data_IF_117180717044
#
_entry.id   IF_117180717044
#
_cell.length_a   1.000
_cell.length_b   1.000
_cell.length_c   1.000
_cell.angle_alpha   90.00
_cell.angle_beta   90.00
_cell.angle_gamma   90.00
#
_symmetry.space_group_name_H-M   'P 1'
#
loop_
_entity.id
_entity.type
_entity.pdbx_description
1 polymer ?
#
# COMPACT_ATOMS: atom_id res chain seq x y z
N UNK A 1 74.03 72.92 -39.54
CA UNK A 1 76.02 72.17 -39.65
C UNK A 1 75.19 70.45 -39.31
N UNK A 2 75.32 70.01 -40.06
CA UNK A 2 76.28 68.96 -40.78
C UNK A 2 75.27 67.95 -41.23
N UNK A 3 74.64 67.66 -42.28
CA UNK A 3 75.14 66.43 -43.26
C UNK A 3 75.90 65.20 -42.80
N UNK A 4 75.05 63.80 -43.06
CA UNK A 4 75.79 62.82 -44.39
C UNK A 4 74.94 61.82 -43.92
N UNK A 5 73.91 61.62 -45.13
CA UNK A 5 74.50 60.79 -46.18
C UNK A 5 74.32 59.31 -46.01
N UNK A 6 73.33 58.52 -46.42
CA UNK A 6 72.62 58.04 -47.27
C UNK A 6 74.02 56.14 -47.33
N UNK A 7 73.18 55.29 -47.67
CA UNK A 7 73.53 54.11 -48.94
C UNK A 7 72.32 53.22 -48.60
N UNK A 8 71.99 52.74 -49.90
CA UNK A 8 71.20 51.95 -50.14
C UNK A 8 71.45 50.77 -50.23
N UNK A 9 70.97 49.40 -49.87
CA UNK A 9 71.07 47.89 -49.40
C UNK A 9 69.96 47.41 -50.15
N UNK A 10 70.23 46.62 -51.26
CA UNK A 10 69.36 46.13 -52.33
C UNK A 10 68.37 45.08 -51.70
N UNK A 11 67.59 44.93 -52.42
CA UNK A 11 66.27 43.72 -51.94
C UNK A 11 66.95 42.02 -52.45
N UNK A 12 67.03 41.89 -51.23
CA UNK A 12 66.11 39.95 -51.66
C UNK A 12 65.20 39.80 -51.48
N UNK A 13 64.84 39.30 -52.94
CA UNK A 13 63.11 39.21 -52.91
C UNK A 13 63.13 37.44 -52.33
N UNK A 14 62.82 37.48 -51.32
CA UNK A 14 62.22 35.70 -50.71
C UNK A 14 61.33 35.41 -51.63
N UNK A 15 61.12 33.90 -52.29
CA UNK A 15 59.95 33.20 -53.13
C UNK A 15 59.25 32.70 -52.11
N UNK A 16 57.70 33.34 -52.25
CA UNK A 16 56.76 32.59 -51.58
C UNK A 16 56.86 30.70 -50.64
N UNK A 17 57.08 30.42 -50.16
CA UNK A 17 56.74 29.29 -49.49
C UNK A 17 55.58 28.27 -49.98
N UNK A 18 55.46 27.49 -50.57
CA UNK A 18 54.44 26.39 -51.52
C UNK A 18 53.63 25.63 -50.24
N UNK A 19 52.67 26.14 -49.75
CA UNK A 19 51.65 25.71 -48.63
C UNK A 19 51.95 23.99 -48.76
N UNK A 20 52.13 22.95 -48.84
CA UNK A 20 51.95 21.78 -48.87
C UNK A 20 50.41 21.78 -48.06
N UNK A 21 49.59 20.78 -48.85
CA UNK A 21 48.40 20.33 -48.84
C UNK A 21 48.53 19.49 -48.35
N UNK A 22 48.58 18.94 -47.37
CA UNK A 22 48.59 17.69 -46.72
C UNK A 22 47.40 16.73 -47.21
N UNK A 23 47.93 16.12 -48.51
CA UNK A 23 47.24 15.04 -49.19
C UNK A 23 46.03 14.08 -48.40
N UNK A 24 44.99 14.49 -47.60
CA UNK A 24 44.27 13.23 -47.35
C UNK A 24 44.16 12.17 -48.28
N UNK A 25 44.22 10.64 -47.91
CA UNK A 25 43.95 9.92 -48.46
C UNK A 25 42.90 9.63 -49.06
N UNK A 26 42.46 9.33 -50.12
CA UNK A 26 41.56 9.03 -51.03
C UNK A 26 40.50 7.67 -50.84
N UNK A 27 41.33 7.13 -49.62
CA UNK A 27 40.79 5.77 -49.76
C UNK A 27 40.28 5.11 -48.34
N UNK A 28 39.31 5.64 -47.99
CA UNK A 28 38.25 4.74 -46.98
C UNK A 28 36.70 5.32 -47.02
N UNK A 29 36.03 5.72 -48.36
CA UNK A 29 34.89 6.08 -48.71
C UNK A 29 34.17 4.61 -49.48
N UNK A 30 34.66 3.58 -48.93
CA UNK A 30 33.68 2.31 -49.01
C UNK A 30 32.27 2.93 -48.37
N UNK A 31 31.62 3.04 -50.39
CA UNK A 31 30.36 3.50 -50.24
C UNK A 31 29.27 2.11 -50.04
N UNK A 32 28.93 2.00 -48.75
CA UNK A 32 27.73 1.04 -49.08
C UNK A 32 26.95 1.04 -50.27
N UNK A 33 26.40 0.51 -51.17
CA UNK A 33 25.33 0.54 -51.79
C UNK A 33 23.89 1.11 -51.20
N UNK A 34 23.52 1.88 -50.83
CA UNK A 34 22.40 2.70 -50.21
C UNK A 34 21.69 2.55 -51.23
N UNK A 35 20.84 1.81 -51.74
CA UNK A 35 19.85 2.77 -52.68
C UNK A 35 19.11 3.97 -51.70
N UNK A 36 19.45 5.00 -52.50
CA UNK A 36 19.25 6.18 -52.32
C UNK A 36 18.06 6.75 -52.23
N UNK A 37 16.51 5.76 -53.15
CA UNK A 37 15.48 5.71 -52.56
C UNK A 37 15.20 5.11 -51.64
N UNK A 38 15.37 4.01 -51.21
CA UNK A 38 15.04 3.68 -49.80
C UNK A 38 15.72 4.64 -48.39
N UNK A 39 17.12 5.20 -48.55
CA UNK A 39 17.49 6.00 -48.02
C UNK A 39 16.74 7.29 -47.30
N UNK A 40 16.32 7.65 -48.73
CA UNK A 40 15.46 9.24 -48.44
C UNK A 40 13.61 8.65 -47.59
N UNK A 41 13.05 7.29 -47.98
CA UNK A 41 12.08 6.56 -47.73
C UNK A 41 12.22 6.33 -45.52
N UNK A 42 13.53 5.60 -45.82
CA UNK A 42 13.95 5.25 -44.18
C UNK A 42 13.94 7.02 -43.52
N UNK A 43 14.79 7.95 -43.63
CA UNK A 43 14.97 9.10 -43.46
C UNK A 43 13.57 10.11 -43.31
N UNK A 44 12.40 9.77 -44.55
CA UNK A 44 11.02 10.74 -44.25
C UNK A 44 10.24 9.95 -42.99
N UNK A 45 10.53 8.60 -43.13
CA UNK A 45 9.52 7.69 -41.80
C UNK A 45 10.45 8.32 -40.83
N UNK A 46 11.07 8.33 -40.53
CA UNK A 46 12.17 8.90 -39.36
C UNK A 46 11.92 9.93 -38.63
N UNK A 47 12.00 11.13 -39.61
CA UNK A 47 11.94 12.14 -39.60
C UNK A 47 10.12 12.55 -39.21
N UNK A 48 9.39 11.79 -39.89
CA UNK A 48 7.45 12.21 -39.75
C UNK A 48 7.49 11.21 -38.21
N UNK A 49 7.95 9.80 -37.82
CA UNK A 49 8.02 9.91 -36.30
C UNK A 49 8.33 11.28 -35.41
N UNK A 50 9.90 11.79 -35.84
CA UNK A 50 9.91 12.22 -34.65
C UNK A 50 9.24 13.84 -34.47
N UNK A 51 8.74 14.17 -35.73
CA UNK A 51 7.72 15.45 -35.58
C UNK A 51 6.45 14.82 -34.94
N UNK A 52 5.91 13.51 -35.17
CA UNK A 52 4.58 12.91 -34.59
C UNK A 52 4.96 12.87 -33.25
N UNK A 53 6.26 12.54 -32.67
CA UNK A 53 6.72 12.61 -31.18
C UNK A 53 7.14 14.05 -30.89
N UNK A 54 7.20 15.32 -31.32
CA UNK A 54 7.33 16.38 -31.06
C UNK A 54 5.72 16.49 -30.70
N UNK A 55 5.39 16.64 -32.01
CA UNK A 55 3.65 17.30 -31.57
C UNK A 55 2.81 16.66 -30.48
N UNK A 56 3.65 15.31 -30.31
CA UNK A 56 2.71 14.73 -29.51
C UNK A 56 3.11 15.20 -27.87
N UNK A 57 4.46 15.77 -27.70
CA UNK A 57 5.00 16.00 -26.37
C UNK A 57 4.45 17.30 -26.48
N UNK A 58 4.07 18.16 -27.65
CA UNK A 58 3.39 19.43 -27.12
C UNK A 58 2.28 19.43 -27.04
N UNK A 59 1.56 18.71 -27.26
CA UNK A 59 0.12 18.53 -27.14
C UNK A 59 -0.18 18.14 -25.46
N UNK A 60 1.06 16.76 -24.99
CA UNK A 60 1.21 16.69 -23.44
C UNK A 60 1.58 18.11 -22.70
N UNK A 61 2.69 18.92 -23.24
CA UNK A 61 2.66 20.11 -21.99
C UNK A 61 2.07 21.00 -22.34
N UNK A 62 0.95 21.18 -23.43
CA UNK A 62 0.04 21.76 -23.53
C UNK A 62 -1.62 21.90 -22.86
N UNK A 63 -1.33 20.64 -21.88
CA UNK A 63 -2.31 19.84 -21.49
C UNK A 63 -3.61 19.83 -22.50
N UNK A 64 -3.36 19.62 -23.46
CA UNK A 64 -4.85 19.89 -24.83
C UNK A 64 -5.42 18.48 -24.12
N UNK A 65 -5.05 17.46 -23.90
CA UNK A 65 -6.09 16.57 -23.98
C UNK A 65 -7.02 16.35 -22.61
N UNK A 66 -6.33 16.71 -21.72
CA UNK A 66 -7.04 17.11 -20.38
C UNK A 66 -8.07 18.40 -20.86
N UNK A 67 -7.75 19.08 -21.10
CA UNK A 67 -8.49 20.35 -21.58
C UNK A 67 -10.06 20.35 -22.56
N UNK A 68 -9.52 18.90 -23.76
CA UNK A 68 -10.43 18.23 -24.07
C UNK A 68 -11.21 17.62 -23.57
N UNK A 69 -11.09 16.93 -22.73
CA UNK A 69 -12.19 16.05 -22.07
C UNK A 69 -12.62 16.70 -20.75
N UNK A 70 -12.29 17.78 -20.59
CA UNK A 70 -12.65 18.91 -19.66
C UNK A 70 -13.90 19.88 -20.56
N UNK A 71 -13.73 19.90 -21.68
CA UNK A 71 -14.59 20.63 -22.50
C UNK A 71 -15.86 19.67 -23.14
N UNK A 72 -15.63 18.08 -23.46
CA UNK A 72 -16.66 17.00 -23.11
C UNK A 72 -17.30 17.40 -22.38
N UNK A 73 -16.49 16.87 -20.60
CA UNK A 73 -17.12 16.77 -19.74
C UNK A 73 -18.19 17.95 -19.17
N UNK A 74 -17.82 18.57 -19.78
CA UNK A 74 -19.01 20.36 -19.42
C UNK A 74 -20.35 20.44 -20.34
N UNK A 75 -19.66 19.83 -21.86
CA UNK A 75 -20.79 19.87 -22.79
C UNK A 75 -22.05 18.74 -22.37
N UNK A 76 -21.51 17.32 -21.81
CA UNK A 76 -21.96 16.47 -21.27
C UNK A 76 -23.00 16.87 -20.14
N UNK A 77 -22.41 18.01 -19.11
CA UNK A 77 -23.32 18.38 -18.10
C UNK A 77 -24.01 19.18 -18.18
N UNK A 78 -23.89 20.00 -19.81
CA UNK A 78 -24.87 21.23 -20.09
C UNK A 78 -25.89 20.52 -20.72
N UNK A 79 -26.05 19.13 -21.07
CA UNK A 79 -27.18 18.08 -21.91
C UNK A 79 -27.91 17.78 -20.69
N UNK A 80 -27.41 18.12 -19.38
CA UNK A 80 -28.30 17.30 -18.30
C UNK A 80 -27.62 16.54 -17.05
N UNK A 81 -26.67 15.71 -17.64
CA UNK A 81 -25.71 15.00 -16.74
C UNK A 81 -25.05 15.46 -15.80
N UNK A 82 -25.49 16.06 -15.19
CA UNK A 82 -24.95 16.59 -13.75
C UNK A 82 -25.48 16.08 -12.24
N UNK A 83 -24.09 15.74 -11.31
CA UNK A 83 -24.18 15.00 -10.08
C UNK A 83 -25.54 15.75 -9.42
N UNK A 84 -26.91 14.93 -9.19
CA UNK A 84 -27.89 15.83 -8.55
C UNK A 84 -27.77 15.67 -6.92
N UNK A 85 -27.12 13.72 -6.44
CA UNK A 85 -27.06 13.10 -5.56
C UNK A 85 -26.23 11.86 -5.72
N UNK A 86 -26.06 11.33 -4.37
CA UNK A 86 -25.03 10.05 -4.62
C UNK A 86 -26.40 8.99 -3.64
N UNK A 87 -25.87 7.80 -3.44
CA UNK A 87 -26.06 6.97 -2.39
C UNK A 87 -24.89 5.75 -2.49
N UNK A 88 -25.15 5.79 -0.88
CA UNK A 88 -24.21 4.78 -0.07
C UNK A 88 -24.89 3.90 0.08
N UNK A 89 -23.98 2.08 -0.13
CA UNK A 89 -24.49 1.44 0.42
C UNK A 89 -23.13 0.47 1.12
N UNK A 90 -23.11 -0.45 2.00
CA UNK A 90 -22.25 -1.40 2.33
C UNK A 90 -22.05 -0.63 3.78
N UNK A 91 -22.11 0.24 4.51
CA UNK A 91 -21.82 0.63 5.37
C UNK A 91 -22.69 -0.12 6.50
N UNK A 92 -22.11 -0.65 7.42
CA UNK A 92 -22.09 -0.98 8.99
C UNK A 92 -21.11 -0.49 10.17
N UNK A 93 -20.29 -0.52 9.85
CA UNK A 93 -19.55 0.18 11.25
C UNK A 93 -18.45 1.89 10.87
N UNK A 94 -18.39 2.00 9.90
CA UNK A 94 -17.68 3.54 9.43
C UNK A 94 -18.50 4.11 9.72
N UNK A 95 -17.95 5.43 9.99
CA UNK A 95 -18.88 6.44 10.16
C UNK A 95 -19.48 7.26 8.70
N UNK A 96 -20.55 7.39 8.00
CA UNK A 96 -21.39 7.87 7.29
C UNK A 96 -20.20 9.32 6.68
N UNK A 97 -20.24 10.44 7.64
CA UNK A 97 -19.72 11.46 7.49
C UNK A 97 -18.63 11.43 6.87
N UNK A 98 -17.78 10.45 6.92
CA UNK A 98 -16.48 10.15 6.81
C UNK A 98 -16.09 10.38 5.20
N UNK A 99 -17.16 9.10 4.81
CA UNK A 99 -17.37 8.84 3.13
C UNK A 99 -18.33 10.42 2.72
N UNK A 100 -19.25 10.63 2.77
CA UNK A 100 -19.85 11.73 2.70
C UNK A 100 -19.03 13.00 2.44
N UNK A 101 -17.96 13.28 3.58
CA UNK A 101 -16.61 14.38 3.39
C UNK A 101 -16.06 13.81 2.44
N UNK A 102 -15.23 12.28 1.43
CA UNK A 102 -14.54 12.05 0.74
C UNK A 102 -14.98 12.33 -0.67
N UNK A 103 -16.80 11.72 -1.05
CA UNK A 103 -17.56 12.18 -1.74
C UNK A 103 -17.46 13.38 -2.34
N UNK A 104 -18.49 14.26 -1.46
CA UNK A 104 -18.76 16.02 -1.50
C UNK A 104 -17.64 16.67 -2.03
N UNK A 105 -16.29 16.18 -1.47
CA UNK A 105 -14.79 17.08 -1.75
C UNK A 105 -15.03 16.73 -3.56
N UNK A 106 -15.18 15.55 -3.92
CA UNK A 106 -14.80 15.39 -5.04
C UNK A 106 -15.57 16.07 -6.19
N UNK A 107 -16.92 15.84 -5.79
CA UNK A 107 -17.96 16.75 -6.55
C UNK A 107 -17.76 17.81 -6.48
N UNK A 108 -17.69 18.47 -5.46
CA UNK A 108 -16.92 20.00 -5.51
C UNK A 108 -15.71 20.61 -6.24
N UNK A 109 -14.84 19.37 -6.12
CA UNK A 109 -13.61 19.74 -6.93
C UNK A 109 -14.50 19.76 -8.77
N UNK A 110 -14.36 18.47 -8.81
CA UNK A 110 -15.53 18.38 -10.22
C UNK A 110 -16.61 19.58 -10.88
N UNK A 111 -17.41 20.50 -9.73
CA UNK A 111 -18.21 21.81 -10.34
C UNK A 111 -17.08 22.65 -10.28
N UNK A 112 -16.13 23.04 -9.61
CA UNK A 112 -14.98 24.06 -9.96
C UNK A 112 -14.34 23.89 -10.85
N UNK A 113 -13.48 22.75 -11.62
CA UNK A 113 -13.10 22.22 -12.46
C UNK A 113 -13.78 22.84 -13.75
N UNK A 114 -15.17 22.50 -14.02
CA UNK A 114 -16.03 22.92 -14.74
C UNK A 114 -16.07 24.26 -14.60
N UNK A 115 -16.06 25.42 -13.83
CA UNK A 115 -16.47 26.27 -13.62
C UNK A 115 -18.10 26.69 -13.82
N UNK A 116 -18.81 25.53 -13.15
CA UNK A 116 -20.73 25.29 -12.95
C UNK A 116 -20.97 25.15 -11.95
N UNK A 117 -22.17 25.17 -11.86
CA UNK A 117 -22.94 25.42 -9.74
C UNK A 117 -23.22 23.65 -9.42
N UNK A 118 -23.19 23.21 -10.77
CA UNK A 118 -23.59 21.43 -10.56
C UNK A 118 -22.45 20.57 -11.18
N UNK A 119 -21.64 19.49 -10.56
CA UNK A 119 -20.51 18.73 -11.04
C UNK A 119 -21.38 18.07 -12.22
N UNK A 120 -20.48 18.15 -13.28
CA UNK A 120 -20.80 17.62 -14.72
C UNK A 120 -20.50 16.17 -14.02
N UNK A 121 -21.23 14.83 -14.09
CA UNK A 121 -21.41 14.04 -14.12
C UNK A 121 -19.90 12.54 -14.61
N UNK A 122 -19.27 13.38 -15.89
CA UNK A 122 -18.50 12.90 -16.25
C UNK A 122 -17.27 13.44 -16.08
N UNK A 123 -16.99 14.80 -15.31
CA UNK A 123 -16.12 14.94 -14.71
C UNK A 123 -15.77 14.88 -12.87
N UNK A 124 -16.46 13.97 -12.56
CA UNK A 124 -16.24 13.43 -11.33
C UNK A 124 -14.95 12.14 -11.37
N UNK A 125 -14.06 12.16 -10.44
CA UNK A 125 -13.21 11.07 -10.67
C UNK A 125 -13.78 10.11 -9.79
N UNK A 126 -14.34 9.06 -9.98
CA UNK A 126 -14.72 7.86 -9.65
C UNK A 126 -13.58 7.08 -8.41
N UNK A 127 -12.15 6.94 -9.71
CA UNK A 127 -10.87 6.55 -9.05
C UNK A 127 -10.17 6.89 -8.09
N UNK A 128 -10.58 8.35 -8.25
CA UNK A 128 -9.86 9.38 -7.30
C UNK A 128 -10.92 8.90 -5.72
N UNK A 129 -12.05 9.35 -5.68
CA UNK A 129 -13.07 8.44 -4.74
C UNK A 129 -12.39 7.32 -4.48
N UNK A 130 -12.58 6.56 -4.79
CA UNK A 130 -11.81 4.87 -4.52
C UNK A 130 -10.72 4.42 -3.78
N UNK A 131 -9.90 5.23 -4.38
CA UNK A 131 -8.50 5.15 -3.85
C UNK A 131 -8.12 6.30 -2.44
N UNK A 132 -8.82 7.18 -2.01
CA UNK A 132 -9.51 7.98 -0.91
C UNK A 132 -10.11 7.37 0.30
N UNK A 133 -11.25 6.37 -0.34
CA UNK A 133 -11.50 5.04 0.60
C UNK A 133 -11.03 4.50 0.74
N UNK A 134 -10.34 3.93 0.07
CA UNK A 134 -9.15 2.51 0.67
C UNK A 134 -8.18 3.20 1.42
N UNK A 135 -8.02 4.11 1.47
CA UNK A 135 -6.77 4.56 3.04
C UNK A 135 -7.89 4.79 4.27
N UNK A 136 -9.23 4.38 4.46
CA UNK A 136 -9.55 3.80 5.61
C UNK A 136 -9.69 2.61 5.99
N UNK A 137 -8.99 2.50 7.11
CA UNK A 137 -8.98 1.04 7.86
C UNK A 137 -9.97 -0.08 7.69
N UNK A 138 -11.06 0.73 7.87
CA UNK A 138 -12.47 0.09 7.43
C UNK A 138 -12.86 -0.61 6.01
N UNK A 139 -12.37 0.22 5.40
CA UNK A 139 -12.64 -0.29 3.76
C UNK A 139 -11.43 -1.25 2.90
N UNK A 140 -12.47 -2.45 3.10
CA UNK A 140 -11.69 -3.45 2.33
C UNK A 140 -11.61 -3.55 0.70
N UNK A 141 -12.56 -2.59 0.08
CA UNK A 141 -12.94 -2.58 -1.34
C UNK A 141 -13.92 -1.36 -1.29
N UNK A 142 -13.89 -0.24 -2.71
CA UNK A 142 -14.82 0.30 -2.75
C UNK A 142 -15.71 0.78 -4.34
N UNK A 143 -16.65 0.36 -4.64
CA UNK A 143 -16.85 1.23 -6.55
C UNK A 143 -17.37 2.10 -6.03
N UNK A 144 -17.26 2.90 -7.24
CA UNK A 144 -18.01 4.08 -7.65
C UNK A 144 -18.50 4.22 -8.66
N UNK A 145 -19.75 3.89 -8.80
CA UNK A 145 -21.02 3.83 -10.20
C UNK A 145 -21.62 5.08 -10.79
N UNK A 146 -21.31 5.04 -11.56
CA UNK A 146 -22.48 6.00 -12.07
C UNK A 146 -23.70 6.13 -12.49
N UNK A 147 -24.67 6.00 -11.76
CA UNK A 147 -25.97 5.98 -12.29
C UNK A 147 -26.60 7.27 -13.17
N UNK A 148 -27.24 7.26 -14.05
CA UNK A 148 -27.42 8.08 -15.19
C UNK A 148 -28.90 8.22 -14.76
N UNK A 149 -29.33 9.61 -14.73
CA UNK A 149 -28.92 10.38 -15.78
C UNK A 149 -27.80 11.48 -14.58
N UNK A 150 -28.08 11.31 -13.17
CA UNK A 150 -27.63 12.50 -12.21
C UNK A 150 -26.96 11.95 -11.15
N UNK A 151 -27.06 10.62 -10.65
CA UNK A 151 -26.62 10.07 -9.51
C UNK A 151 -25.22 9.11 -9.62
N UNK A 152 -24.33 9.13 -8.43
CA UNK A 152 -23.77 7.97 -7.82
C UNK A 152 -24.27 7.36 -7.02
N UNK A 153 -22.93 6.04 -7.29
CA UNK A 153 -23.72 4.93 -6.13
C UNK A 153 -22.23 4.93 -5.97
N UNK A 154 -22.27 4.69 -4.39
CA UNK A 154 -20.74 4.34 -3.58
C UNK A 154 -21.12 3.04 -2.72
N UNK A 155 -20.55 1.59 -3.58
CA UNK A 155 -21.05 0.81 -2.84
C UNK A 155 -19.39 0.15 -1.82
N UNK A 156 -19.66 0.11 -1.05
CA UNK A 156 -18.36 0.34 0.16
C UNK A 156 -18.28 -1.49 0.62
N UNK A 157 -17.37 -2.44 0.54
CA UNK A 157 -17.29 -3.54 1.26
C UNK A 157 -16.28 -3.06 2.56
N UNK A 158 -16.69 -2.96 3.72
CA UNK A 158 -16.41 -3.05 4.74
C UNK A 158 -15.44 -4.26 5.41
N UNK A 159 -14.41 -4.35 6.35
CA UNK A 159 -13.75 -5.09 6.54
C UNK A 159 -14.33 -5.71 8.16
N UNK A 160 -14.27 -6.87 7.87
CA UNK A 160 -14.53 -7.79 9.36
C UNK A 160 -13.80 -7.74 10.30
N UNK A 161 -14.11 -7.14 11.89
CA UNK A 161 -13.23 -6.77 12.98
C UNK A 161 -13.19 -8.88 13.15
N UNK A 162 -11.72 -9.07 13.61
CA UNK A 162 -11.48 -10.50 13.66
C UNK A 162 -10.26 -10.47 14.89
N UNK A 163 -9.47 -9.57 15.49
CA UNK A 163 -9.29 -9.60 17.01
C UNK A 163 -8.83 -7.80 17.24
N UNK A 164 -8.22 -7.94 19.13
CA UNK A 164 -7.57 -6.44 18.96
C UNK A 164 -6.36 -6.83 19.08
N UNK A 165 -5.62 -6.09 18.62
CA UNK A 165 -4.48 -5.55 19.04
C UNK A 165 -3.51 -4.82 19.76
N UNK A 166 -2.34 -4.85 20.59
CA UNK A 166 -2.22 -3.73 21.60
C UNK A 166 -0.65 -3.85 21.38
N UNK A 167 -0.01 -2.99 20.88
CA UNK A 167 1.54 -2.45 20.60
C UNK A 167 1.85 -0.94 21.47
N UNK A 168 3.21 -1.05 21.87
CA UNK A 168 3.32 0.48 22.35
C UNK A 168 2.22 1.49 23.51
N UNK A 169 1.43 0.69 24.33
CA UNK A 169 0.37 0.94 24.94
C UNK A 169 -0.92 2.13 24.04
N UNK A 170 -1.26 1.47 22.86
CA UNK A 170 -2.01 1.73 22.20
C UNK A 170 -2.66 0.19 21.77
N UNK A 171 -3.97 0.59 21.97
CA UNK A 171 -5.05 -1.14 21.42
C UNK A 171 -5.76 -0.43 20.27
N UNK A 172 -5.96 -1.49 19.41
CA UNK A 172 -6.77 -0.99 17.57
C UNK A 172 -7.42 -2.86 17.67
N UNK A 173 -8.44 -2.17 16.70
CA UNK A 173 -8.95 -3.30 16.13
C UNK A 173 -8.87 -3.58 14.80
N UNK A 174 -8.40 -5.04 14.96
CA UNK A 174 -7.74 -5.60 13.44
C UNK A 174 -8.78 -6.12 12.88
N UNK A 175 -8.22 -6.70 11.21
CA UNK A 175 -8.94 -7.82 10.35
C UNK A 175 -8.03 -9.00 10.95
N UNK A 176 -8.75 -10.13 9.69
CA UNK A 176 -8.03 -11.10 9.80
C UNK A 176 -6.97 -11.22 9.16
N UNK A 177 -6.71 -10.41 8.41
CA UNK A 177 -5.29 -9.79 7.62
C UNK A 177 -4.68 -9.38 8.22
N UNK A 178 -5.25 -8.88 9.69
CA UNK A 178 -3.73 -8.07 10.74
C UNK A 178 -4.10 -6.31 10.36
N UNK A 179 -4.55 -5.76 9.31
CA UNK A 179 -4.94 -4.58 8.73
C UNK A 179 -5.74 -3.74 10.18
N UNK A 180 -5.42 -2.61 10.38
CA UNK A 180 -5.75 -2.02 11.45
C UNK A 180 -6.92 -0.79 11.19
N UNK A 181 -8.34 -1.43 11.69
CA UNK A 181 -9.29 -1.24 11.07
C UNK A 181 -9.49 0.45 12.09
N UNK A 182 -9.54 0.15 13.66
CA UNK A 182 -9.33 1.73 13.94
C UNK A 182 -8.84 1.21 15.56
N UNK A 183 -8.46 2.47 16.23
CA UNK A 183 -8.23 2.67 17.21
C UNK A 183 -9.31 2.43 18.55
N UNK A 184 -9.13 1.90 19.35
CA UNK A 184 -10.25 1.23 20.90
C UNK A 184 -9.54 1.73 22.20
N UNK A 185 -10.67 2.53 22.69
CA UNK A 185 -10.39 2.96 23.85
C UNK A 185 -10.60 1.86 24.86
N UNK A 186 -9.91 1.40 25.92
CA UNK A 186 -9.94 0.29 26.64
C UNK A 186 -10.96 -0.03 27.79
N UNK A 187 -12.11 0.96 27.50
CA UNK A 187 -13.19 1.10 28.48
C UNK A 187 -14.47 0.39 27.56
N UNK A 188 -13.56 0.40 25.86
CA UNK A 188 -14.88 -0.05 24.86
C UNK A 188 -14.42 -1.28 23.90
N UNK A 189 -13.74 -2.17 24.87
CA UNK A 189 -13.08 -3.27 24.06
C UNK A 189 -13.99 -3.72 23.86
N UNK A 190 -14.48 -4.61 22.84
CA UNK A 190 -15.27 -5.55 21.82
C UNK A 190 -14.55 -6.81 22.51
N UNK A 191 -15.25 -8.27 22.58
CA UNK A 191 -15.14 -9.55 22.99
C UNK A 191 -14.35 -10.11 21.62
N UNK A 192 -13.26 -9.91 21.67
CA UNK A 192 -12.59 -10.22 20.71
C UNK A 192 -10.87 -10.61 21.67
N UNK A 193 -10.58 -11.94 20.85
CA UNK A 193 -8.96 -12.11 21.19
C UNK A 193 -8.16 -10.80 21.04
N UNK A 194 -7.03 -10.79 22.22
CA UNK A 194 -6.48 -9.92 22.34
C UNK A 194 -4.99 -10.49 22.24
N UNK A 195 -4.34 -9.77 20.71
CA UNK A 195 -3.23 -10.37 20.90
C UNK A 195 -1.93 -8.88 20.82
N UNK A 196 -1.11 -9.31 21.47
CA UNK A 196 -0.09 -8.47 22.47
C UNK A 196 1.47 -8.28 21.51
N UNK A 197 1.70 -7.06 21.67
CA UNK A 197 3.53 -7.05 20.58
C UNK A 197 3.58 -6.69 19.60
N UNK A 198 4.91 -6.08 19.10
CA UNK A 198 4.84 -5.56 18.26
C UNK A 198 4.95 -6.51 17.06
N UNK A 199 4.50 -6.34 16.13
CA UNK A 199 3.82 -7.24 15.11
C UNK A 199 2.95 -8.32 14.81
N UNK A 200 2.61 -8.31 16.35
CA UNK A 200 1.49 -9.35 16.29
C UNK A 200 0.23 -9.64 15.29
N UNK A 201 -0.04 -8.17 14.96
CA UNK A 201 -0.95 -8.37 13.93
C UNK A 201 -1.09 -9.07 12.77
N UNK A 202 0.56 -8.87 11.66
CA UNK A 202 0.45 -9.61 11.03
C UNK A 202 0.45 -11.15 10.97
N UNK A 203 0.57 -11.81 12.13
CA UNK A 203 0.76 -12.78 12.51
C UNK A 203 -0.96 -13.67 13.24
N UNK A 204 -1.74 -12.82 12.74
CA UNK A 204 -3.12 -12.98 12.91
C UNK A 204 -3.19 -14.26 12.75
N UNK A 205 -3.62 -14.34 11.42
CA UNK A 205 -4.11 -15.57 10.07
C UNK A 205 -2.80 -16.69 10.62
N UNK A 206 -2.11 -16.66 11.28
CA UNK A 206 -1.27 -17.80 11.42
C UNK A 206 -2.06 -18.51 13.03
N UNK A 207 -2.10 -17.56 13.75
CA UNK A 207 -2.58 -17.89 15.32
C UNK A 207 -3.43 -18.39 15.10
N UNK A 208 -4.80 -17.72 14.34
CA UNK A 208 -6.17 -18.09 14.01
C UNK A 208 -6.28 -19.63 13.41
N UNK A 209 -5.44 -19.50 12.50
CA UNK A 209 -5.50 -21.34 12.02
C UNK A 209 -4.88 -22.13 12.87
N UNK A 210 -3.38 -21.69 13.83
CA UNK A 210 -3.35 -22.35 14.65
C UNK A 210 -4.55 -22.55 16.32
N UNK A 211 -5.42 -21.76 16.34
CA UNK A 211 -6.81 -22.15 17.36
C UNK A 211 -7.79 -22.81 16.79
N UNK A 212 -7.48 -22.88 15.15
CA UNK A 212 -8.82 -23.51 14.84
C UNK A 212 -8.79 -25.39 14.51
N UNK A 213 -7.20 -25.39 14.95
CA UNK A 213 -7.06 -26.98 15.18
C UNK A 213 -7.23 -27.54 16.30
N UNK A 214 -7.24 -26.76 17.36
CA UNK A 214 -7.78 -26.91 18.71
C UNK A 214 -8.65 -26.19 19.40
N UNK A 215 -10.34 -26.56 19.00
CA UNK A 215 -11.15 -25.56 18.72
C UNK A 215 -11.70 -25.83 20.82
N UNK A 216 -11.59 -26.63 21.40
CA UNK A 216 -11.21 -26.74 22.69
C UNK A 216 -10.71 -25.94 23.75
N UNK A 217 -9.64 -25.33 23.22
CA UNK A 217 -8.69 -24.01 23.79
C UNK A 217 -8.97 -22.64 23.31
N UNK A 218 -9.67 -22.58 21.80
CA UNK A 218 -9.97 -21.09 21.37
C UNK A 218 -10.59 -20.18 22.37
N UNK A 219 -12.04 -21.13 22.87
CA UNK A 219 -12.99 -20.18 24.00
C UNK A 219 -12.21 -19.69 25.32
N UNK A 220 -11.57 -20.45 25.38
CA UNK A 220 -10.22 -20.42 26.91
C UNK A 220 -9.51 -19.45 26.63
N UNK A 221 -8.35 -18.95 25.27
CA UNK A 221 -7.73 -18.31 25.62
C UNK A 221 -8.27 -16.88 25.78
N UNK A 222 -7.28 -15.89 26.64
CA UNK A 222 -7.92 -14.55 26.86
C UNK A 222 -6.82 -13.50 26.35
N UNK A 223 -5.55 -14.09 25.64
CA UNK A 223 -4.90 -13.19 24.89
C UNK A 223 -3.70 -13.79 23.80
N UNK A 224 -2.83 -13.18 23.60
CA UNK A 224 -1.33 -14.27 22.89
C UNK A 224 -0.55 -13.74 22.32
N UNK A 225 0.80 -13.37 23.20
CA UNK A 225 1.79 -12.53 23.47
C UNK A 225 2.79 -12.98 21.69
N UNK A 226 2.98 -12.22 21.08
CA UNK A 226 3.97 -12.09 20.04
C UNK A 226 5.23 -11.96 20.67
N UNK A 227 6.18 -12.50 21.34
CA UNK A 227 7.49 -12.71 22.19
C UNK A 227 8.66 -12.53 21.21
N UNK A 228 9.48 -11.56 21.17
CA UNK A 228 10.52 -11.01 20.30
C UNK A 228 10.82 -11.81 18.89
N UNK A 229 9.44 -11.21 18.20
CA UNK A 229 9.30 -10.93 17.22
C UNK A 229 9.00 -12.32 16.00
N UNK A 230 9.30 -13.99 16.98
CA UNK A 230 9.37 -14.93 16.37
C UNK A 230 8.39 -16.12 16.84
N UNK A 231 7.79 -15.89 18.21
CA UNK A 231 7.09 -16.95 18.94
C UNK A 231 5.72 -16.01 19.68
N UNK A 232 4.76 -17.60 19.92
CA UNK A 232 3.51 -17.12 20.54
C UNK A 232 3.63 -17.73 21.84
N UNK A 233 3.52 -17.17 23.30
CA UNK A 233 2.87 -16.93 24.34
C UNK A 233 1.37 -17.12 24.02
N UNK A 234 0.56 -18.28 24.77
CA UNK A 234 -0.48 -17.74 24.95
C UNK A 234 -1.03 -17.85 26.24
N UNK A 235 -2.28 -16.96 25.75
CA UNK A 235 -2.22 -16.74 27.87
C UNK A 235 -4.20 -16.99 28.25
N UNK A 236 -4.32 -17.94 29.08
CA UNK A 236 -5.56 -18.76 28.95
C UNK A 236 -6.11 -17.58 30.06
N UNK A 237 -7.78 -17.65 30.21
CA UNK A 237 -8.42 -17.52 31.02
C UNK A 237 -8.51 -17.82 32.67
N UNK A 238 -7.96 -19.04 32.95
CA UNK A 238 -7.65 -19.62 33.48
C UNK A 238 -6.05 -18.85 34.34
N UNK A 239 -6.08 -18.20 33.81
CA UNK A 239 -4.41 -17.59 34.18
C UNK A 239 -2.72 -18.60 33.67
N UNK A 240 -2.99 -19.75 33.20
CA UNK A 240 -2.16 -20.37 32.78
C UNK A 240 -1.56 -19.66 31.14
N UNK A 241 0.08 -19.73 31.03
CA UNK A 241 0.95 -19.41 30.09
C UNK A 241 1.61 -20.53 28.98
N UNK A 242 1.00 -20.81 27.82
CA UNK A 242 1.48 -21.89 26.98
C UNK A 242 2.61 -21.24 26.18
N UNK A 243 3.78 -21.47 26.44
CA UNK A 243 4.63 -20.94 25.01
C UNK A 243 4.93 -22.01 24.70
N UNK A 244 4.98 -21.16 23.78
CA UNK A 244 5.22 -22.16 22.24
C UNK A 244 6.62 -22.01 21.78
N UNK A 245 7.30 -23.07 20.84
CA UNK A 245 8.47 -22.86 20.39
C UNK A 245 8.46 -22.35 19.03
N UNK A 246 8.99 -21.71 18.60
CA UNK A 246 9.72 -20.50 17.34
C UNK A 246 9.01 -21.65 15.99
N UNK A 247 8.49 -20.91 14.86
CA UNK A 247 7.54 -21.34 13.93
C UNK A 247 6.76 -21.95 13.44
N UNK A 248 5.94 -21.47 12.58
CA UNK A 248 4.57 -21.84 12.67
C UNK A 248 4.26 -23.77 12.78
N UNK A 249 4.70 -24.65 12.31
CA UNK A 249 4.77 -25.61 12.05
C UNK A 249 5.43 -26.50 13.40
N UNK A 250 6.52 -26.21 13.95
CA UNK A 250 6.58 -26.80 15.39
C UNK A 250 5.87 -25.95 16.13
N UNK A 251 5.22 -24.74 16.46
CA UNK A 251 4.30 -24.28 17.24
C UNK A 251 2.73 -25.01 17.06
N UNK A 252 1.73 -24.90 16.04
CA UNK A 252 0.86 -25.78 15.76
C UNK A 252 1.22 -27.33 16.55
N UNK A 253 2.22 -27.60 15.77
CA UNK A 253 2.33 -29.57 16.43
C UNK A 253 2.48 -29.50 18.35
N UNK A 254 2.97 -28.25 18.97
CA UNK A 254 3.04 -28.58 19.79
C UNK A 254 2.11 -27.92 20.40
N UNK A 255 0.81 -27.38 20.13
CA UNK A 255 -0.19 -26.41 20.67
C UNK A 255 -1.58 -27.86 20.74
N UNK A 256 -0.80 -28.87 19.46
CA UNK A 256 -2.12 -30.06 19.13
C UNK A 256 -1.72 -30.69 20.03
N UNK A 257 -0.77 -31.48 20.38
CA UNK A 257 -0.23 -31.83 21.58
C UNK A 257 -0.41 -31.68 22.75
N UNK A 258 -0.07 -30.55 23.55
CA UNK A 258 -1.19 -29.86 24.57
C UNK A 258 -2.01 -30.14 24.63
N UNK A 259 -3.46 -29.73 23.64
CA UNK A 259 -4.74 -29.71 23.52
C UNK A 259 -4.74 -31.06 23.61
N UNK A 260 -4.29 -32.33 23.47
CA UNK A 260 -5.13 -33.43 23.83
C UNK A 260 -4.62 -33.68 25.03
N UNK A 261 -3.69 -33.24 25.60
CA UNK A 261 -3.00 -33.88 26.80
C UNK A 261 -4.13 -33.26 27.60
N UNK A 262 -4.43 -31.80 27.96
CA UNK A 262 -5.13 -31.33 28.69
C UNK A 262 -6.79 -31.61 28.14
N UNK A 263 -7.06 -32.17 27.23
CA UNK A 263 -9.01 -32.94 27.57
C UNK A 263 -8.15 -34.59 28.13
N UNK A 264 -7.25 -34.93 27.93
CA UNK A 264 -6.80 -36.28 28.85
C UNK A 264 -7.32 -35.69 30.35
N UNK A 265 -6.19 -35.06 30.82
CA UNK A 265 -5.55 -34.57 32.64
C UNK A 265 -6.12 -33.53 32.62
N UNK A 266 -6.96 -33.03 32.11
CA UNK A 266 -7.12 -31.17 32.78
C UNK A 266 -6.06 -30.34 32.82
N UNK A 267 -5.38 -29.92 32.53
CA UNK A 267 -4.17 -29.64 32.48
C UNK A 267 -4.61 -27.95 33.13
N UNK A 268 -5.55 -27.14 31.72
CA UNK A 268 -5.47 -25.65 32.76
C UNK A 268 -6.71 -25.64 33.66
N UNK A 269 -6.79 -24.69 34.56
CA UNK A 269 -7.56 -24.47 35.54
C UNK A 269 -7.12 -25.36 36.96
N UNK A 270 -5.64 -25.95 36.64
CA UNK A 270 -5.01 -26.39 37.62
C UNK A 270 -3.92 -25.15 38.53
N UNK A 271 -4.22 -24.34 38.49
CA UNK A 271 -3.54 -23.21 39.08
C UNK A 271 -1.69 -23.64 39.07
N UNK A 272 -1.54 -23.73 38.09
CA UNK A 272 -0.29 -23.79 37.14
C UNK A 272 0.14 -22.34 36.54
N UNK A 273 1.34 -22.02 36.69
CA UNK A 273 1.97 -20.73 36.02
C UNK A 273 2.19 -20.37 34.88
N UNK A 274 2.62 -21.67 34.31
CA UNK A 274 2.98 -22.11 33.05
C UNK A 274 3.26 -23.27 32.23
N UNK A 275 3.42 -23.29 31.10
CA UNK A 275 3.82 -24.56 30.50
C UNK A 275 4.79 -24.42 29.08
N UNK A 276 5.99 -24.77 29.10
CA UNK A 276 6.61 -24.77 28.36
C UNK A 276 6.75 -25.82 27.16
N UNK A 277 7.01 -25.29 26.15
CA UNK A 277 6.74 -26.14 24.90
C UNK A 277 7.69 -25.84 24.01
N UNK A 278 8.42 -24.99 24.46
CA UNK A 278 9.73 -24.49 23.14
C UNK A 278 10.70 -25.34 23.02
N UNK A 279 10.92 -26.64 24.04
CA UNK A 279 11.42 -27.60 24.14
C UNK A 279 11.04 -28.98 23.32
N UNK A 280 11.58 -29.27 21.57
CA UNK A 280 10.66 -30.27 20.99
C UNK A 280 10.73 -31.63 22.15
N UNK A 281 9.06 -32.27 22.34
CA UNK A 281 9.01 -33.72 22.50
C UNK A 281 8.94 -33.46 24.19
N UNK A 282 9.14 -32.11 24.93
CA UNK A 282 9.11 -32.08 26.09
C UNK A 282 8.23 -31.04 26.51
N UNK A 283 7.25 -31.24 27.67
CA UNK A 283 6.32 -29.96 28.02
C UNK A 283 6.93 -30.01 29.32
N UNK A 284 7.90 -28.89 29.85
CA UNK A 284 7.99 -28.70 31.40
C UNK A 284 7.06 -27.33 31.98
N UNK A 285 6.46 -28.00 33.22
CA UNK A 285 5.49 -26.92 33.96
C UNK A 285 6.13 -26.12 34.94
N UNK A 286 6.37 -24.73 35.12
CA UNK A 286 6.20 -24.25 36.15
C UNK A 286 4.85 -23.92 37.13
N UNK A 287 5.24 -24.81 38.29
CA UNK A 287 4.31 -24.27 39.41
C UNK A 287 4.25 -23.16 39.81
N UNK A 288 3.11 -22.92 41.09
CA UNK A 288 3.41 -21.28 41.63
C UNK A 288 4.12 -21.47 42.76
N UNK A 289 4.70 -20.54 43.39
CA UNK A 289 5.88 -20.42 44.16
C UNK A 289 5.04 -19.44 45.18
N UNK A 290 5.37 -19.86 46.64
CA UNK A 290 4.53 -20.00 47.57
C UNK A 290 4.48 -18.04 47.67
N UNK A 291 5.41 -17.25 47.05
CA UNK A 291 5.56 -16.06 46.71
C UNK A 291 4.72 -15.05 45.26
N UNK A 292 3.98 -16.52 44.93
CA UNK A 292 3.58 -15.75 43.12
C UNK A 292 2.09 -15.41 43.61
N UNK A 293 1.86 -13.89 43.38
CA UNK A 293 -0.01 -13.36 43.56
C UNK A 293 -0.71 -14.68 43.40
N UNK A 294 -1.67 -15.15 43.82
CA UNK A 294 -2.82 -16.36 43.28
C UNK A 294 -3.90 -15.11 42.99
N UNK A 295 -3.91 -15.09 41.13
CA UNK A 295 -5.17 -14.88 40.69
C UNK A 295 -6.67 -15.24 41.23
N UNK A 296 -7.37 -14.97 42.28
CA UNK A 296 -8.12 -15.32 42.40
C UNK A 296 -9.34 -15.80 41.13
N UNK A 297 -9.47 -17.35 41.47
CA UNK A 297 -10.53 -17.77 40.03
C UNK A 297 -11.82 -16.96 40.50
N UNK A 298 -12.25 -16.49 39.36
CA UNK A 298 -13.31 -15.88 39.12
C UNK A 298 -14.58 -16.87 39.43
N UNK A 299 -15.75 -16.34 40.41
CA UNK A 299 -16.69 -17.23 40.76
C UNK A 299 -17.29 -17.50 39.71
N UNK A 300 -18.04 -18.97 39.61
CA UNK A 300 -18.67 -19.78 38.46
C UNK A 300 -20.20 -19.19 39.03
N UNK A 301 -20.94 -18.04 38.06
CA UNK A 301 -22.37 -17.85 38.22
C UNK A 301 -23.42 -19.09 38.15
N UNK A 302 -23.80 -19.42 39.28
CA UNK A 302 -24.64 -20.73 39.01
C UNK A 302 -25.68 -20.12 38.75
#
# INVERSE_FOLDING_TARGET
MSAAHVRRGASSRAKPRKNSRVAVPKKIARRLPVDQARANKVAGIVFGGFMLAIVAVVLVALDIPAKAERAAGSAVGRAGFTVSGYQIVGLAHMDRRVVDAVVSDEIRRAADEAGAAKAPQALVDAEAIRERLLRFGWVKDARVLRRLPDALVIDIVEREPAALWQSKGQLALIDAEGVVLDRVPVNQMPDLPLLIGAGANVHEQELARMMADVPTLKPQLASATWVGGRRWDLNFQSGETVALPEGYQAARTALAKFAKADRQSGLLGRGMVRFDLRVPGKMIVRLPHALDPMTPAKPQAS
#
